data_IF_394289974031
#
_entry.id   IF_394289974031
#
_cell.length_a   1.000
_cell.length_b   1.000
_cell.length_c   1.000
_cell.angle_alpha   90.00
_cell.angle_beta   90.00
_cell.angle_gamma   90.00
#
_symmetry.space_group_name_H-M   'P 1'
#
loop_
_entity.id
_entity.type
_entity.pdbx_description
1 polymer ?
#
# COMPACT_ATOMS: atom_id res chain seq x y z
N UNK A 1 -65.96 -24.31 27.38
CA UNK A 1 -65.17 -24.63 28.07
C UNK A 1 -63.74 -24.29 26.50
N UNK A 2 -63.27 -23.15 26.20
CA UNK A 2 -62.71 -22.66 24.83
C UNK A 2 -61.01 -22.83 25.54
N UNK A 3 -60.40 -23.82 24.99
CA UNK A 3 -58.69 -23.85 25.04
C UNK A 3 -58.42 -23.00 24.28
N UNK A 4 -57.81 -21.48 24.56
CA UNK A 4 -56.76 -20.78 23.81
C UNK A 4 -55.40 -21.43 23.63
N UNK A 5 -54.87 -22.03 22.32
CA UNK A 5 -53.32 -22.24 22.27
C UNK A 5 -53.03 -21.05 22.26
N UNK A 6 -52.04 -20.73 23.02
CA UNK A 6 -50.71 -19.91 22.89
C UNK A 6 -49.81 -20.49 22.27
N UNK A 7 -49.22 -19.97 20.64
CA UNK A 7 -48.19 -20.56 19.97
C UNK A 7 -47.14 -19.14 20.47
N UNK A 8 -46.23 -19.53 20.97
CA UNK A 8 -44.84 -18.87 21.34
C UNK A 8 -43.85 -18.98 20.18
N UNK A 9 -44.03 -17.95 19.54
CA UNK A 9 -43.02 -17.84 17.92
C UNK A 9 -41.84 -17.10 18.57
N UNK A 10 -40.83 -18.20 19.14
CA UNK A 10 -39.53 -17.70 19.29
C UNK A 10 -39.04 -17.29 17.89
N UNK A 11 -38.64 -15.90 18.09
CA UNK A 11 -37.96 -15.05 16.66
C UNK A 11 -36.24 -15.13 16.89
N UNK A 12 -35.81 -16.51 16.18
CA UNK A 12 -33.91 -16.19 16.27
C UNK A 12 -33.67 -15.64 15.55
N UNK A 13 -33.18 -14.13 16.26
CA UNK A 13 -32.51 -13.71 15.73
C UNK A 13 -30.56 -13.93 15.35
N UNK A 14 -30.57 -14.36 14.41
CA UNK A 14 -29.36 -14.82 13.59
C UNK A 14 -28.59 -13.60 13.63
N UNK A 15 -28.32 -12.92 14.41
CA UNK A 15 -26.69 -11.75 14.43
C UNK A 15 -25.80 -12.76 13.63
N UNK A 16 -25.60 -12.41 12.60
CA UNK A 16 -24.37 -12.64 11.88
C UNK A 16 -22.91 -11.77 12.31
N UNK A 17 -22.45 -12.78 13.20
CA UNK A 17 -21.52 -11.86 13.40
C UNK A 17 -20.11 -11.72 11.95
N UNK A 18 -20.31 -10.60 11.35
CA UNK A 18 -19.34 -10.17 10.13
C UNK A 18 -17.91 -10.18 10.87
N UNK A 19 -17.13 -11.53 10.95
CA UNK A 19 -15.40 -10.92 11.09
C UNK A 19 -15.38 -10.32 10.34
N UNK A 20 -14.86 -8.72 10.49
CA UNK A 20 -14.14 -7.75 9.78
C UNK A 20 -13.16 -8.33 9.22
N UNK A 21 -12.67 -8.33 7.89
CA UNK A 21 -12.14 -9.31 7.14
C UNK A 21 -10.20 -8.44 7.37
N UNK A 22 -9.68 -9.09 7.06
CA UNK A 22 -8.12 -8.73 7.59
C UNK A 22 -7.61 -7.59 6.62
N UNK A 23 -6.82 -6.87 6.72
CA UNK A 23 -6.76 -5.53 6.07
C UNK A 23 -5.35 -5.50 5.69
N UNK A 24 -4.57 -6.06 4.76
CA UNK A 24 -3.56 -5.76 4.21
C UNK A 24 -2.51 -5.07 3.39
N UNK A 25 -1.78 -4.09 4.17
CA UNK A 25 -0.98 -2.72 3.08
C UNK A 25 0.67 -3.46 3.21
N UNK A 26 1.01 -3.62 2.08
CA UNK A 26 2.82 -4.01 1.87
C UNK A 26 3.22 -3.31 1.09
N UNK A 27 3.67 -1.73 1.63
CA UNK A 27 4.73 -1.15 0.73
C UNK A 27 5.74 -1.55 1.16
N UNK A 28 6.84 -1.46 -0.01
CA UNK A 28 8.11 -1.53 -0.13
C UNK A 28 9.30 -0.21 -0.89
N UNK A 29 10.33 -0.36 -0.33
CA UNK A 29 11.50 1.08 -0.54
C UNK A 29 11.51 1.31 -1.93
N UNK A 30 11.72 0.16 -2.55
CA UNK A 30 11.82 -0.03 -3.91
C UNK A 30 12.14 -1.52 -4.44
N UNK A 31 12.33 -1.48 -5.69
CA UNK A 31 12.95 -2.41 -6.65
C UNK A 31 12.43 -3.48 -6.47
N UNK A 32 10.96 -3.25 -7.12
CA UNK A 32 9.85 -4.21 -7.28
C UNK A 32 10.60 -5.55 -8.29
N UNK A 33 10.19 -6.81 -7.42
CA UNK A 33 10.41 -7.97 -7.97
C UNK A 33 9.47 -8.97 -8.07
N UNK A 34 9.87 -10.14 -8.77
CA UNK A 34 8.78 -11.35 -8.85
C UNK A 34 8.49 -11.90 -7.45
N UNK A 35 9.32 -11.58 -6.34
CA UNK A 35 8.88 -12.18 -5.09
C UNK A 35 8.26 -11.48 -4.35
N UNK A 36 8.17 -10.26 -3.89
CA UNK A 36 6.93 -9.44 -3.56
C UNK A 36 6.11 -9.61 -4.16
N UNK A 37 5.64 -10.07 -5.75
CA UNK A 37 4.29 -10.28 -5.99
C UNK A 37 4.35 -11.77 -5.61
N UNK A 38 5.23 -12.51 -5.68
CA UNK A 38 4.58 -13.95 -4.74
C UNK A 38 4.12 -13.74 -3.49
N UNK A 39 4.50 -12.65 -3.15
CA UNK A 39 4.65 -12.46 -1.82
C UNK A 39 2.77 -12.05 -0.96
N UNK A 40 2.79 -10.94 -1.96
CA UNK A 40 1.63 -10.10 -2.34
C UNK A 40 0.12 -11.21 -2.82
N UNK A 41 0.58 -12.07 -3.58
CA UNK A 41 -0.20 -13.04 -3.74
C UNK A 41 -0.72 -14.16 -2.84
N UNK A 42 0.08 -14.91 -1.79
CA UNK A 42 0.10 -15.45 -0.79
C UNK A 42 -1.36 -14.77 0.39
N UNK A 43 -1.38 -13.32 0.36
CA UNK A 43 -1.54 -12.38 1.43
C UNK A 43 -3.01 -12.73 0.75
N UNK A 44 -3.70 -12.51 -0.62
CA UNK A 44 -4.53 -12.97 -0.97
C UNK A 44 -5.91 -14.06 -0.31
N UNK A 45 -5.25 -15.27 -0.12
CA UNK A 45 -5.18 -16.10 0.34
C UNK A 45 -6.02 -17.35 -0.97
N UNK A 46 -5.81 -16.57 -2.16
CA UNK A 46 -6.22 -17.26 -3.77
C UNK A 46 -5.44 -17.92 -4.70
N UNK A 47 -5.73 -18.74 -5.03
CA UNK A 47 -4.62 -19.63 -6.28
C UNK A 47 -4.55 -18.31 -7.29
N UNK A 48 -5.38 -17.93 -8.31
CA UNK A 48 -5.26 -17.17 -8.97
C UNK A 48 -5.93 -15.33 -8.63
N UNK A 49 -5.74 -14.65 -8.14
CA UNK A 49 -5.84 -13.57 -7.69
C UNK A 49 -6.03 -12.24 -8.86
N UNK A 50 -6.98 -11.65 -8.67
CA UNK A 50 -7.21 -10.43 -9.77
C UNK A 50 -6.19 -9.50 -9.12
N UNK A 51 -5.17 -8.94 -9.80
CA UNK A 51 -4.44 -7.81 -10.01
C UNK A 51 -4.06 -6.45 -11.01
N UNK A 52 -4.87 -5.43 -9.83
CA UNK A 52 -5.15 -4.42 -10.94
C UNK A 52 -3.76 -3.42 -10.30
N UNK A 53 -2.58 -3.12 -11.63
CA UNK A 53 -1.81 -1.97 -11.34
C UNK A 53 -2.07 -0.91 -12.10
N UNK A 54 -1.98 0.10 -11.02
CA UNK A 54 -2.31 1.53 -11.44
C UNK A 54 -0.96 2.46 -10.68
N UNK A 55 -0.89 2.68 -12.51
CA UNK A 55 0.18 3.26 -12.80
C UNK A 55 0.83 4.76 -12.70
N UNK A 56 -0.41 5.39 -12.06
CA UNK A 56 -1.03 6.68 -11.75
C UNK A 56 0.62 7.88 -11.50
N UNK A 57 1.51 7.25 -10.55
CA UNK A 57 2.51 7.86 -10.41
C UNK A 57 3.57 8.14 -11.26
N UNK A 58 3.36 7.51 -12.44
CA UNK A 58 4.35 7.71 -13.89
C UNK A 58 3.67 7.80 -14.74
N UNK A 59 2.36 8.77 -14.42
CA UNK A 59 1.88 9.32 -15.18
C UNK A 59 1.37 8.06 -16.71
N UNK A 60 0.78 7.21 -15.93
CA UNK A 60 0.07 5.80 -17.03
C UNK A 60 1.08 5.81 -17.76
N UNK A 61 2.10 5.59 -17.51
CA UNK A 61 4.09 5.18 -18.50
C UNK A 61 3.26 3.54 -19.33
N UNK A 62 3.41 3.98 -20.36
CA UNK A 62 3.32 2.21 -20.95
C UNK A 62 4.99 1.34 -20.74
N UNK A 63 5.69 1.63 -20.84
CA UNK A 63 6.80 0.82 -20.06
C UNK A 63 6.40 0.58 -18.87
N UNK A 64 5.92 1.37 -18.08
CA UNK A 64 5.41 1.08 -16.64
C UNK A 64 4.20 -0.15 -16.85
N UNK A 65 3.70 0.20 -17.69
CA UNK A 65 2.84 -1.58 -18.45
C UNK A 65 3.11 -2.79 -18.65
N UNK A 66 4.26 -2.69 -19.76
CA UNK A 66 4.87 -3.63 -20.02
C UNK A 66 5.75 -3.73 -18.75
N UNK A 67 6.10 -3.64 -18.30
CA UNK A 67 7.25 -4.29 -17.04
C UNK A 67 6.49 -4.62 -16.10
N UNK A 68 5.32 -4.05 -15.39
CA UNK A 68 4.04 -5.08 -14.98
C UNK A 68 3.69 -6.23 -15.26
N UNK A 69 3.23 -6.43 -16.69
CA UNK A 69 3.10 -7.62 -17.57
C UNK A 69 3.77 -8.79 -17.64
N UNK A 70 5.37 -8.00 -17.89
CA UNK A 70 6.68 -8.63 -17.86
C UNK A 70 6.45 -9.56 -16.16
N UNK A 71 6.48 -8.57 -15.26
CA UNK A 71 6.71 -9.28 -13.92
C UNK A 71 5.56 -10.62 -13.62
N UNK A 72 4.45 -10.59 -14.08
CA UNK A 72 3.56 -11.34 -14.03
C UNK A 72 3.19 -12.75 -14.74
N UNK A 73 3.98 -12.33 -16.17
CA UNK A 73 3.42 -12.84 -16.96
C UNK A 73 3.28 -15.00 -16.59
N UNK A 74 3.93 -14.91 -15.88
CA UNK A 74 4.41 -16.55 -15.67
C UNK A 74 3.96 -16.86 -14.18
N UNK A 75 3.44 -16.23 -13.31
CA UNK A 75 2.59 -16.17 -12.44
C UNK A 75 0.80 -16.47 -12.37
N UNK A 76 0.46 -17.23 -11.21
CA UNK A 76 -0.88 -17.49 -11.31
C UNK A 76 -1.98 -16.85 -11.20
N UNK A 77 -1.56 -15.66 -12.21
CA UNK A 77 -2.64 -13.90 -11.78
C UNK A 77 -3.49 -13.76 -12.59
N UNK A 78 -4.90 -12.79 -12.81
CA UNK A 78 -5.56 -12.11 -13.16
C UNK A 78 -4.88 -10.61 -13.61
N UNK A 79 -4.39 -10.18 -14.45
CA UNK A 79 -3.59 -8.88 -14.40
C UNK A 79 -4.59 -7.92 -14.82
N UNK A 80 -4.65 -6.66 -14.34
CA UNK A 80 -5.37 -5.66 -15.23
C UNK A 80 -4.49 -4.18 -14.48
N UNK A 81 -4.93 -3.08 -15.67
CA UNK A 81 -4.16 -1.51 -15.87
C UNK A 81 -5.63 -0.89 -15.47
N UNK A 82 -5.39 0.19 -14.43
CA UNK A 82 -6.21 0.89 -14.14
C UNK A 82 -5.77 2.20 -14.55
N UNK A 83 -5.41 2.86 -16.06
CA UNK A 83 -5.19 4.29 -16.21
C UNK A 83 -6.19 5.48 -15.59
N UNK A 84 -5.34 6.66 -15.31
CA UNK A 84 -6.07 7.92 -14.98
C UNK A 84 -5.57 8.98 -15.40
N UNK A 85 -4.93 8.99 -15.96
CA UNK A 85 -4.22 10.54 -16.60
C UNK A 85 -5.06 10.96 -18.01
N UNK A 86 -5.50 9.98 -18.85
CA UNK A 86 -5.83 10.43 -19.75
C UNK A 86 -6.96 9.26 -20.39
N UNK A 87 -8.10 9.91 -21.25
CA UNK A 87 -8.85 8.69 -21.54
C UNK A 87 -9.56 7.99 -21.01
N UNK A 88 -9.82 8.62 -19.71
CA UNK A 88 -10.31 8.02 -18.96
C UNK A 88 -12.14 8.44 -18.93
N UNK A 89 -12.45 8.78 -20.30
CA UNK A 89 -14.02 9.55 -20.39
C UNK A 89 -14.70 8.10 -21.54
N UNK A 90 -13.43 7.56 -22.43
CA UNK A 90 -13.38 6.24 -22.79
C UNK A 90 -13.53 4.95 -22.00
N UNK A 91 -13.28 4.99 -20.78
CA UNK A 91 -13.71 3.88 -19.76
C UNK A 91 -15.47 3.42 -19.92
N UNK A 92 -15.60 2.60 -19.93
CA UNK A 92 -16.88 2.18 -19.75
C UNK A 92 -17.45 1.67 -17.86
N UNK A 93 -16.60 1.25 -17.19
CA UNK A 93 -16.72 1.31 -15.59
C UNK A 93 -16.16 2.76 -14.75
N UNK A 94 -16.54 2.58 -14.01
CA UNK A 94 -15.75 3.76 -13.00
C UNK A 94 -14.53 3.39 -12.25
N UNK A 95 -14.08 4.04 -11.73
CA UNK A 95 -12.91 4.24 -11.00
C UNK A 95 -13.14 3.02 -9.38
N UNK A 96 -14.61 2.99 -8.83
CA UNK A 96 -14.95 2.21 -8.22
C UNK A 96 -15.00 0.57 -8.35
N UNK A 97 -15.70 0.41 -9.51
CA UNK A 97 -16.63 -0.48 -10.16
C UNK A 97 -15.21 -1.12 -10.90
N UNK A 98 -14.20 -1.11 -10.88
CA UNK A 98 -13.01 -1.57 -11.30
C UNK A 98 -12.16 -2.26 -9.70
N UNK A 99 -11.83 -0.99 -9.14
CA UNK A 99 -11.05 -1.25 -8.08
C UNK A 99 -11.65 -1.99 -6.59
N UNK A 100 -12.81 -2.12 -6.46
CA UNK A 100 -13.51 -3.26 -6.16
C UNK A 100 -13.90 -4.52 -6.36
N UNK A 101 -13.50 -4.47 -7.12
CA UNK A 101 -13.79 -5.82 -7.70
C UNK A 101 -12.13 -6.66 -8.39
N UNK A 102 -11.17 -6.52 -8.00
CA UNK A 102 -9.99 -6.91 -7.94
C UNK A 102 -9.69 -7.42 -6.67
N UNK A 103 -8.76 -8.32 -6.11
CA UNK A 103 -8.01 -9.09 -4.82
C UNK A 103 -7.14 -8.27 -4.74
N UNK A 104 -6.68 -7.58 -5.41
CA UNK A 104 -4.88 -6.72 -4.94
C UNK A 104 -5.09 -5.19 -6.28
N UNK A 105 -4.83 -4.40 -5.02
CA UNK A 105 -3.97 -2.72 -5.80
C UNK A 105 -3.03 -2.68 -5.84
N UNK A 106 -2.01 -2.75 -7.16
CA UNK A 106 -0.64 -2.54 -7.01
C UNK A 106 0.13 -1.59 -7.59
N UNK A 107 0.00 -0.68 -6.89
CA UNK A 107 0.59 1.04 -7.09
C UNK A 107 2.14 1.13 -7.87
N UNK A 108 2.39 1.97 -8.64
CA UNK A 108 3.65 1.85 -9.25
C UNK A 108 4.29 3.00 -8.28
N UNK A 109 5.91 3.21 -8.87
CA UNK A 109 5.94 4.36 -8.18
C UNK A 109 6.38 5.55 -9.45
N UNK A 110 7.12 6.58 -9.03
CA UNK A 110 7.29 7.85 -10.36
C UNK A 110 6.93 9.26 -9.18
N UNK A 111 5.88 9.77 -9.48
CA UNK A 111 5.70 11.43 -9.32
C UNK A 111 4.99 11.20 -7.67
N UNK A 112 5.31 10.75 -6.70
CA UNK A 112 4.14 10.47 -5.54
C UNK A 112 2.72 11.60 -5.08
N UNK A 113 3.76 13.66 -5.45
CA UNK A 113 2.84 14.46 -5.32
C UNK A 113 1.96 14.41 -6.41
N UNK A 114 2.18 14.03 -7.45
CA UNK A 114 1.26 14.30 -8.28
C UNK A 114 0.37 12.95 -8.42
N UNK A 115 0.10 12.30 -8.27
CA UNK A 115 -0.31 10.88 -8.34
C UNK A 115 -1.40 11.02 -7.07
N UNK A 116 -0.99 12.01 -5.64
CA UNK A 116 -1.83 12.21 -4.72
C UNK A 116 -2.89 13.36 -5.26
N UNK A 117 -2.46 14.24 -5.87
CA UNK A 117 -3.40 15.28 -6.33
C UNK A 117 -4.12 14.93 -7.88
N UNK A 118 -4.11 13.54 -8.10
CA UNK A 118 -4.96 13.75 -9.47
C UNK A 118 -5.80 12.60 -8.64
N UNK A 119 -5.57 11.39 -7.98
CA UNK A 119 -6.51 10.54 -7.02
C UNK A 119 -7.04 11.40 -5.80
N UNK A 120 -7.06 12.42 -5.24
CA UNK A 120 -8.25 13.29 -5.08
C UNK A 120 -8.89 14.31 -5.35
N UNK A 121 -8.46 14.74 -6.77
CA UNK A 121 -9.55 15.31 -7.94
C UNK A 121 -9.91 13.93 -8.61
N UNK A 122 -10.05 13.14 -8.71
CA UNK A 122 -10.71 11.70 -9.15
C UNK A 122 -11.28 11.01 -8.12
N UNK A 123 -11.72 11.05 -7.00
CA UNK A 123 -12.03 10.37 -6.33
C UNK A 123 -11.32 9.16 -5.62
N UNK A 124 -10.49 8.56 -6.32
CA UNK A 124 -9.45 7.57 -6.16
C UNK A 124 -9.44 7.05 -4.74
N UNK A 125 -8.51 8.19 -4.27
CA UNK A 125 -8.13 7.86 -2.46
C UNK A 125 -9.56 7.55 -1.86
N UNK A 126 -10.93 7.89 -2.00
CA UNK A 126 -11.72 7.78 -1.59
C UNK A 126 -12.23 5.72 -1.80
N UNK A 127 -12.03 5.56 -2.83
CA UNK A 127 -12.26 3.81 -3.88
C UNK A 127 -11.48 3.20 -2.81
N UNK A 128 -10.04 3.90 -2.98
CA UNK A 128 -8.90 3.04 -2.55
C UNK A 128 -8.92 2.73 -0.95
N UNK A 129 -9.61 3.49 -0.09
CA UNK A 129 -10.03 3.51 1.77
C UNK A 129 -11.16 2.34 1.35
N UNK A 130 -11.94 2.25 0.72
CA UNK A 130 -13.28 1.17 0.54
C UNK A 130 -12.34 0.13 0.47
N UNK A 131 -11.56 -0.05 -0.98
CA UNK A 131 -10.84 -1.15 -0.98
C UNK A 131 -10.52 -1.97 0.17
N UNK A 132 -9.67 -1.05 1.12
CA UNK A 132 -9.06 -1.53 2.22
C UNK A 132 -10.17 -2.01 3.05
N UNK A 133 -10.90 -1.24 3.95
CA UNK A 133 -12.38 -1.88 4.42
C UNK A 133 -12.80 -3.08 3.98
N UNK A 134 -13.07 -3.38 2.85
CA UNK A 134 -13.42 -4.30 1.62
C UNK A 134 -12.47 -5.37 1.71
N UNK A 135 -10.73 -5.17 2.50
CA UNK A 135 -10.20 -6.28 2.36
C UNK A 135 -9.20 -6.83 1.28
N UNK A 136 -9.46 -5.66 0.34
CA UNK A 136 -8.07 -5.87 -1.14
C UNK A 136 -7.37 -5.63 -0.49
N UNK A 137 -5.83 -6.48 -0.63
CA UNK A 137 -4.58 -6.18 -0.47
C UNK A 137 -4.25 -4.64 -1.50
N UNK A 138 -3.50 -4.21 -0.37
CA UNK A 138 -3.07 -2.84 -1.11
C UNK A 138 -1.74 -2.82 -0.65
N UNK A 139 -0.72 -2.55 -2.04
CA UNK A 139 0.27 -3.37 -2.28
C UNK A 139 1.39 -1.93 -3.38
N UNK A 140 3.09 -1.54 -2.82
CA UNK A 140 3.27 -1.29 -3.79
C UNK A 140 4.71 -0.11 -3.74
N UNK A 141 5.69 0.08 -3.89
CA UNK A 141 6.61 0.31 -3.95
C UNK A 141 7.34 1.99 -4.35
N UNK A 142 7.92 2.85 -3.50
CA UNK A 142 8.59 3.96 -4.17
C UNK A 142 6.94 4.86 -3.74
N UNK A 143 6.96 5.54 -4.60
CA UNK A 143 5.41 6.56 -4.70
C UNK A 143 4.49 5.21 -4.07
N UNK A 144 4.05 4.16 -4.27
CA UNK A 144 3.66 3.16 -4.07
C UNK A 144 3.44 2.61 -2.75
N UNK A 145 4.52 2.98 -2.40
CA UNK A 145 4.63 2.79 -0.91
C UNK A 145 4.28 3.90 0.08
N UNK A 146 4.77 5.20 -0.38
CA UNK A 146 4.95 6.27 0.41
C UNK A 146 3.28 6.85 0.09
N UNK A 147 2.28 6.37 -0.71
CA UNK A 147 0.78 6.98 -0.80
C UNK A 147 -0.24 6.45 0.34
N UNK A 148 0.28 5.44 1.05
CA UNK A 148 -0.34 4.72 1.94
C UNK A 148 -0.28 5.48 3.80
N UNK A 149 0.80 6.20 3.86
CA UNK A 149 1.37 6.54 5.24
C UNK A 149 0.84 8.10 5.15
N UNK A 150 0.90 8.57 6.30
CA UNK A 150 0.39 10.38 6.89
C UNK A 150 1.13 11.00 6.21
N UNK A 151 2.40 11.01 6.34
CA UNK A 151 2.82 11.74 5.04
C UNK A 151 4.73 10.92 4.39
N UNK A 152 5.97 11.70 3.91
CA UNK A 152 7.23 11.06 3.81
C UNK A 152 8.11 11.87 3.18
N UNK A 153 9.35 11.11 2.71
CA UNK A 153 10.26 12.21 1.94
C UNK A 153 10.10 11.52 0.62
N UNK A 154 9.90 12.71 0.09
CA UNK A 154 9.90 12.81 -1.83
C UNK A 154 11.04 13.34 -2.15
N UNK A 155 10.99 12.95 -3.76
CA UNK A 155 11.97 13.80 -4.67
C UNK A 155 10.73 14.13 -5.76
N UNK A 156 9.65 14.25 -5.50
CA UNK A 156 8.64 14.82 -6.50
C UNK A 156 8.66 16.02 -6.98
N UNK A 157 9.78 16.79 -6.07
CA UNK A 157 9.66 18.26 -6.96
C UNK A 157 11.20 18.90 -7.55
N UNK A 158 11.32 19.71 -7.89
CA UNK A 158 12.31 19.42 -8.35
C UNK A 158 13.73 20.32 -7.61
N UNK A 159 15.06 19.58 -7.98
CA UNK A 159 15.76 20.29 -7.00
C UNK A 159 16.81 19.45 -6.09
N UNK A 160 15.29 19.15 -5.29
CA UNK A 160 15.67 18.93 -3.69
C UNK A 160 14.86 17.35 -3.29
N UNK A 161 15.24 17.22 -2.20
CA UNK A 161 14.40 16.14 -1.35
C UNK A 161 13.07 16.76 -0.87
N UNK A 162 12.18 16.99 -0.61
CA UNK A 162 10.95 17.07 -0.27
C UNK A 162 9.89 16.15 1.01
N UNK A 163 9.17 16.77 1.64
CA UNK A 163 7.69 16.09 1.76
C UNK A 163 6.35 16.33 1.42
N UNK A 164 5.75 15.27 1.20
CA UNK A 164 4.68 14.87 0.76
C UNK A 164 3.79 14.15 1.98
N UNK A 165 2.04 14.45 1.55
CA UNK A 165 1.33 13.67 2.43
C UNK A 165 0.94 12.37 1.38
N UNK A 166 0.55 11.37 2.10
CA UNK A 166 -0.22 10.45 1.66
C UNK A 166 -1.28 10.35 2.13
N UNK A 167 -2.13 9.01 2.23
CA UNK A 167 -3.57 8.68 2.47
C UNK A 167 -3.69 8.73 4.09
N UNK A 168 -3.07 8.52 4.88
CA UNK A 168 -3.04 8.03 6.66
C UNK A 168 -3.87 6.92 6.33
N UNK A 169 -4.02 5.69 5.60
CA UNK A 169 -3.84 4.69 6.35
C UNK A 169 -3.03 3.53 7.01
N UNK A 170 -1.88 4.21 6.90
CA UNK A 170 -0.94 3.55 8.08
C UNK A 170 -0.28 5.39 8.69
N UNK A 171 -0.94 5.28 10.13
CA UNK A 171 -0.50 6.23 10.93
C UNK A 171 0.54 6.40 11.31
N UNK A 172 1.89 6.58 10.51
CA UNK A 172 3.11 6.74 10.54
C UNK A 172 3.65 7.65 9.50
N UNK A 173 5.06 8.09 9.20
CA UNK A 173 5.59 8.50 8.76
C UNK A 173 6.44 7.71 7.86
N UNK A 174 6.76 7.63 6.24
CA UNK A 174 7.54 6.68 5.34
C UNK A 174 9.03 7.50 4.89
N UNK A 175 9.70 6.23 4.90
CA UNK A 175 11.33 6.89 3.72
C UNK A 175 11.17 5.97 2.70
N UNK A 176 10.79 5.59 1.35
CA UNK A 176 11.26 4.99 0.58
C UNK A 176 12.86 4.93 -0.01
N UNK A 177 13.42 4.26 -0.76
CA UNK A 177 14.87 4.41 -0.68
C UNK A 177 15.69 4.48 0.14
N UNK A 178 15.49 4.15 1.46
CA UNK A 178 16.22 4.72 2.79
C UNK A 178 18.07 4.34 2.74
N UNK A 179 18.53 3.44 1.53
CA UNK A 179 19.93 3.21 1.25
C UNK A 179 20.55 3.74 -0.28
N UNK A 180 19.43 3.65 -1.21
CA UNK A 180 19.88 4.36 -2.72
C UNK A 180 20.21 5.88 -2.88
N UNK A 181 19.45 7.30 -1.90
CA UNK A 181 19.55 8.72 -1.72
C UNK A 181 20.05 9.00 -0.81
N UNK A 182 21.52 9.32 -1.19
CA UNK A 182 22.29 10.07 -0.50
C UNK A 182 21.60 11.40 0.92
N UNK A 183 20.88 11.89 0.33
CA UNK A 183 19.78 13.10 1.16
C UNK A 183 18.82 12.69 2.03
N UNK A 184 18.16 11.63 1.12
CA UNK A 184 17.00 10.26 2.16
C UNK A 184 16.89 10.17 3.31
N UNK A 185 18.21 9.77 3.95
CA UNK A 185 18.20 9.28 5.11
C UNK A 185 18.33 10.42 6.34
N UNK A 186 18.96 11.37 6.37
CA UNK A 186 19.02 12.68 6.96
C UNK A 186 18.14 13.46 6.75
N UNK A 187 17.47 13.47 5.26
CA UNK A 187 16.26 14.34 5.71
C UNK A 187 15.46 13.92 6.39
N UNK A 188 14.89 12.16 6.45
CA UNK A 188 13.80 11.63 6.95
C UNK A 188 14.22 11.69 8.73
N UNK A 189 15.80 11.64 9.17
CA UNK A 189 15.81 11.53 10.41
C UNK A 189 15.61 13.40 11.30
N UNK A 190 16.07 14.27 10.19
CA UNK A 190 16.13 15.07 10.56
C UNK A 190 14.28 15.78 11.07
N UNK A 191 13.48 15.41 10.15
CA UNK A 191 12.01 15.42 9.85
C UNK A 191 11.14 15.15 11.18
N UNK A 192 11.68 13.87 11.66
CA UNK A 192 10.82 13.03 13.00
C UNK A 192 12.14 14.55 14.15
N UNK A 193 13.23 14.55 14.36
CA UNK A 193 13.82 15.79 14.95
C UNK A 193 12.89 16.73 15.13
N UNK A 194 13.15 17.59 14.03
CA UNK A 194 12.30 18.68 13.84
C UNK A 194 10.37 18.76 14.35
N UNK A 195 10.11 17.21 14.49
CA UNK A 195 8.60 17.04 15.01
C UNK A 195 7.75 17.49 13.67
N UNK A 196 7.70 17.04 12.34
CA UNK A 196 6.95 17.33 11.26
C UNK A 196 7.00 16.11 10.83
N UNK A 197 7.34 15.28 11.48
CA UNK A 197 7.10 13.51 11.16
C UNK A 197 6.99 13.18 12.86
N UNK A 198 5.92 12.20 12.73
CA UNK A 198 5.27 11.23 13.28
C UNK A 198 6.62 10.25 13.34
N UNK A 199 6.76 9.18 14.30
CA UNK A 199 7.53 8.24 14.23
C UNK A 199 6.90 7.16 13.06
N UNK A 200 7.97 6.96 12.38
CA UNK A 200 7.68 6.08 11.31
C UNK A 200 8.81 4.64 10.36
N UNK A 201 8.79 4.39 9.30
CA UNK A 201 9.16 3.41 8.80
C UNK A 201 10.13 3.95 8.14
N UNK A 202 11.50 3.14 7.62
CA UNK A 202 12.14 3.93 6.34
C UNK A 202 12.88 2.48 5.83
N UNK A 203 12.53 2.21 4.67
CA UNK A 203 12.80 1.32 3.62
C UNK A 203 13.95 0.99 2.55
N UNK A 204 14.70 0.38 2.63
CA UNK A 204 15.74 0.19 1.90
C UNK A 204 15.28 -0.37 0.51
N UNK A 205 15.70 0.21 -0.29
CA UNK A 205 15.60 -0.78 -1.96
C UNK A 205 15.43 -2.71 -1.51
N UNK A 206 14.79 -3.22 -1.95
CA UNK A 206 14.60 -4.96 -1.98
C UNK A 206 13.81 -5.10 -0.51
N UNK A 207 13.71 -4.43 0.43
CA UNK A 207 12.50 -4.57 1.64
C UNK A 207 11.40 -4.19 1.47
N UNK A 208 10.92 -4.72 2.58
CA UNK A 208 9.42 -3.98 2.73
C UNK A 208 8.55 -4.48 4.02
N UNK A 209 7.64 -4.11 4.29
CA UNK A 209 6.39 -4.41 5.58
C UNK A 209 5.18 -4.55 5.36
N UNK A 210 5.29 -5.68 5.92
CA UNK A 210 3.86 -5.42 5.63
C UNK A 210 2.71 -6.07 6.61
N UNK A 211 2.02 -4.89 6.46
CA UNK A 211 1.30 -4.32 7.40
C UNK A 211 -0.09 -4.85 7.58
N UNK A 212 -0.67 -5.72 9.07
CA UNK A 212 -2.04 -6.10 8.78
C UNK A 212 -2.75 -5.18 10.02
N UNK A 213 -3.96 -5.25 9.74
CA UNK A 213 -4.75 -4.34 10.30
C UNK A 213 -3.99 -2.76 10.73
N UNK A 214 -3.46 -2.31 10.18
CA UNK A 214 -2.61 -1.15 10.27
C UNK A 214 -1.40 -0.99 11.10
N UNK A 215 -0.88 -2.18 12.02
CA UNK A 215 0.09 -2.64 12.24
C UNK A 215 1.15 -3.57 11.49
N UNK A 216 2.45 -3.20 11.89
CA UNK A 216 3.59 -4.04 11.24
C UNK A 216 3.04 -5.79 11.80
N UNK A 217 3.31 -5.99 10.59
CA UNK A 217 2.58 -8.10 11.12
C UNK A 217 4.57 -9.02 10.57
N UNK A 218 5.18 -8.23 9.09
CA UNK A 218 6.10 -9.12 8.81
C UNK A 218 6.92 -8.09 7.75
N UNK A 219 8.50 -8.08 8.32
CA UNK A 219 9.13 -7.29 7.68
C UNK A 219 10.18 -8.28 6.77
N UNK A 220 10.32 -8.41 4.94
CA UNK A 220 10.87 -9.13 4.38
C UNK A 220 11.75 -8.30 3.51
N UNK A 221 12.78 -9.34 2.92
CA UNK A 221 14.06 -8.98 1.65
C UNK A 221 13.96 -9.60 0.76
N UNK A 222 14.66 -9.19 -0.28
CA UNK A 222 14.73 -10.29 -1.32
C UNK A 222 16.01 -9.97 -1.73
N UNK A 223 16.97 -9.31 -0.51
CA UNK A 223 18.66 -9.27 -0.38
C UNK A 223 18.90 -9.17 0.73
N UNK A 224 20.33 -9.89 1.19
CA UNK A 224 20.43 -10.01 2.46
C UNK A 224 20.80 -8.46 3.20
N UNK A 225 21.51 -7.75 2.25
CA UNK A 225 22.08 -6.31 2.23
C UNK A 225 20.55 -5.44 3.08
N UNK A 226 19.67 -5.86 2.21
CA UNK A 226 18.40 -4.79 2.31
C UNK A 226 17.65 -4.63 3.78
N UNK A 227 17.81 -3.47 4.15
CA UNK A 227 17.10 -3.32 5.82
C UNK A 227 15.73 -2.68 5.42
N UNK A 228 14.93 -3.12 6.69
CA UNK A 228 13.86 -1.39 7.04
C UNK A 228 14.49 -1.27 8.44
N UNK A 229 13.62 -0.15 8.48
CA UNK A 229 14.28 0.99 10.18
C UNK A 229 12.50 1.11 10.88
N UNK A 230 12.84 0.85 12.28
CA UNK A 230 12.10 1.98 12.80
C UNK A 230 12.55 3.74 13.60
N UNK A 231 11.71 4.43 12.53
CA UNK A 231 12.72 5.11 12.98
C UNK A 231 11.52 6.93 14.26
N UNK A 232 12.23 6.89 15.12
CA UNK A 232 11.19 7.63 16.34
C UNK A 232 12.17 8.18 17.29
N UNK A 233 11.76 9.42 18.16
CA UNK A 233 12.40 10.10 19.05
C UNK A 233 12.13 9.29 20.35
N UNK A 234 13.55 9.19 21.07
CA UNK A 234 13.73 8.64 22.17
C UNK A 234 14.79 9.25 23.32
N UNK A 235 14.16 10.15 24.34
CA UNK A 235 15.12 10.70 25.46
C UNK A 235 15.63 11.82 24.55
N UNK A 236 14.75 12.48 23.71
CA UNK A 236 15.57 13.40 22.87
C UNK A 236 15.96 13.49 21.86
N UNK A 237 16.19 12.38 21.26
CA UNK A 237 16.93 11.86 20.49
C UNK A 237 16.72 11.17 19.24
N UNK A 238 17.08 11.46 17.57
CA UNK A 238 16.62 10.56 17.00
C UNK A 238 16.77 9.02 17.20
N UNK A 239 16.71 8.06 16.92
CA UNK A 239 16.63 6.90 17.06
C UNK A 239 16.18 5.92 15.83
N UNK A 240 17.28 4.99 15.08
CA UNK A 240 16.60 4.07 14.12
C UNK A 240 17.16 2.72 14.66
N UNK A 241 15.87 1.90 14.96
CA UNK A 241 16.12 0.86 15.07
C UNK A 241 16.03 -0.07 13.74
N UNK A 242 16.69 -0.91 13.71
CA UNK A 242 16.73 -1.92 12.51
C UNK A 242 15.79 -2.96 12.69
N UNK A 243 14.90 -3.71 12.04
CA UNK A 243 13.95 -4.37 12.29
C UNK A 243 14.60 -5.97 11.63
N UNK A 244 14.11 -6.78 12.32
CA UNK A 244 14.12 -8.32 12.13
C UNK A 244 13.25 -8.56 10.93
N UNK A 245 14.08 -9.49 9.70
CA UNK A 245 13.59 -9.81 8.54
C UNK A 245 13.86 -11.07 8.54
N UNK A 246 12.75 -11.37 7.20
CA UNK A 246 12.57 -12.56 6.41
C UNK A 246 13.15 -12.35 5.18
N UNK A 247 14.14 -13.11 4.74
CA UNK A 247 14.44 -13.23 3.23
C UNK A 247 13.64 -13.83 2.33
N UNK A 248 13.12 -13.57 1.15
CA UNK A 248 11.74 -14.28 0.54
C UNK A 248 12.89 -15.19 -0.51
N UNK A 249 12.22 -16.11 -0.67
CA UNK A 249 13.33 -17.12 -1.81
C UNK A 249 12.16 -17.58 -3.00
#
# INVERSE_FOLDING_TARGET
MKKILLLLLSLFVCTSISLAQDQYIFPFGGGQNKLFIKEIIKLTGKERPKICYLPTASGDSQQGIIRFYELVHDLSVEPSVQRVWISSYNQKQSFEEVLLNVDVIYVGGGNTLNMMAIWKAQGIDVVLKKALEKGIVLAGGSAGSLCWFDNGTTDSRPIELTVVEGLGFLPYSHSPHYDAEEFRRPLYMKNIEDGIFKAGYAMDNYSGIIFKNGKPFKVVATKPEANCYFVSMKDGKVVEEKLEKVILE
#
